data_IF_802994973614
#
_entry.id   IF_802994973614
#
_cell.length_a   1.000
_cell.length_b   1.000
_cell.length_c   1.000
_cell.angle_alpha   90.00
_cell.angle_beta   90.00
_cell.angle_gamma   90.00
#
_symmetry.space_group_name_H-M   'P 1'
#
loop_
_entity.id
_entity.type
_entity.pdbx_description
1 polymer ?
#
# COMPACT_ATOMS: atom_id res chain seq x y z
N UNK A 1 -12.99 0.23 11.30
CA UNK A 1 -13.67 1.00 10.08
C UNK A 1 -13.84 -0.41 9.26
N UNK A 2 -15.11 -0.57 8.76
CA UNK A 2 -15.73 -1.81 7.96
C UNK A 2 -14.88 -1.61 6.44
N UNK A 3 -14.27 -2.19 6.08
CA UNK A 3 -13.90 -2.03 4.73
C UNK A 3 -15.10 -2.54 3.63
N UNK A 4 -15.41 -1.89 2.83
CA UNK A 4 -16.71 -1.95 1.57
C UNK A 4 -16.00 -3.12 0.93
N UNK A 5 -16.33 -3.31 -0.40
CA UNK A 5 -15.89 -4.44 -1.23
C UNK A 5 -15.30 -3.35 -2.09
N UNK A 6 -15.55 -2.58 -2.80
CA UNK A 6 -15.11 -1.18 -3.35
C UNK A 6 -13.58 -0.70 -2.71
N UNK A 7 -13.25 -0.92 -1.23
CA UNK A 7 -12.10 -0.66 -0.97
C UNK A 7 -11.74 -1.90 -1.01
N UNK A 8 -12.02 -3.33 -1.09
CA UNK A 8 -11.03 -4.13 -1.16
C UNK A 8 -10.71 -4.70 -2.66
N UNK A 9 -11.72 -4.43 -3.62
CA UNK A 9 -11.62 -4.43 -5.25
C UNK A 9 -9.82 -3.11 -5.40
N UNK A 10 -10.51 -2.02 -4.62
CA UNK A 10 -9.07 -1.24 -4.83
C UNK A 10 -7.43 -1.43 -4.10
N UNK A 11 -7.88 -2.08 -2.95
CA UNK A 11 -6.39 -2.76 -2.27
C UNK A 11 -6.00 -3.88 -3.36
N UNK A 12 -6.61 -4.56 -4.05
CA UNK A 12 -6.58 -5.79 -4.82
C UNK A 12 -5.65 -5.04 -6.15
N UNK A 13 -6.00 -4.40 -6.50
CA UNK A 13 -5.67 -3.55 -7.54
C UNK A 13 -3.85 -3.02 -7.22
N UNK A 14 -3.94 -2.03 -5.88
CA UNK A 14 -2.98 -1.77 -6.02
C UNK A 14 -1.97 -3.02 -5.22
N UNK A 15 -2.41 -3.79 -5.11
CA UNK A 15 -1.70 -5.48 -4.93
C UNK A 15 -0.68 -5.72 -6.09
N UNK A 16 -1.49 -5.67 -6.83
CA UNK A 16 -0.98 -6.32 -8.16
C UNK A 16 -0.09 -5.14 -8.81
N UNK A 17 -0.59 -3.89 -8.56
CA UNK A 17 0.55 -2.84 -8.91
C UNK A 17 1.93 -2.74 -8.22
N UNK A 18 2.02 -3.06 -6.70
CA UNK A 18 2.84 -3.49 -5.91
C UNK A 18 3.83 -4.88 -6.42
N UNK A 19 3.29 -5.92 -7.03
CA UNK A 19 3.92 -7.04 -7.15
C UNK A 19 5.17 -6.54 -8.41
N UNK A 20 4.27 -6.09 -9.77
CA UNK A 20 5.64 -5.35 -10.64
C UNK A 20 6.69 -4.24 -10.26
N UNK A 21 6.34 -4.00 -8.99
CA UNK A 21 7.67 -2.54 -8.51
C UNK A 21 8.66 -3.67 -8.07
N UNK A 22 10.20 -2.56 -7.99
CA UNK A 22 11.08 -3.06 -7.50
C UNK A 22 10.89 -2.77 -5.78
N UNK A 23 11.46 -3.84 -4.99
CA UNK A 23 11.28 -3.32 -3.43
C UNK A 23 11.54 -2.10 -3.44
N UNK A 24 13.00 -1.11 -4.09
CA UNK A 24 13.08 0.12 -4.02
C UNK A 24 12.02 1.18 -3.85
N UNK A 25 11.44 0.73 -5.11
CA UNK A 25 10.17 1.45 -5.75
C UNK A 25 9.13 1.55 -4.92
N UNK A 26 8.59 0.21 -4.43
CA UNK A 26 7.66 -0.41 -3.47
C UNK A 26 7.66 0.30 -2.41
N UNK A 27 9.19 0.78 -1.70
CA UNK A 27 9.60 1.63 -0.25
C UNK A 27 9.37 3.13 -0.76
N UNK A 28 9.90 3.23 -1.95
CA UNK A 28 9.56 4.97 -2.19
C UNK A 28 8.05 5.60 -2.46
N UNK A 29 7.22 4.19 -3.06
CA UNK A 29 5.83 4.50 -3.21
C UNK A 29 5.17 4.38 -1.70
N UNK A 30 5.93 3.91 -0.45
CA UNK A 30 5.06 3.76 0.99
C UNK A 30 5.73 4.68 1.20
N UNK A 31 6.70 5.84 1.11
CA UNK A 31 6.97 6.89 2.14
C UNK A 31 6.31 8.17 1.34
N UNK A 32 5.76 8.03 0.29
CA UNK A 32 5.29 9.08 -0.67
C UNK A 32 3.58 8.78 0.18
N UNK A 33 3.11 7.58 -0.02
CA UNK A 33 1.54 7.34 0.94
C UNK A 33 1.85 7.78 2.35
N UNK A 34 2.95 7.25 3.24
CA UNK A 34 2.68 7.65 4.04
C UNK A 34 3.12 9.73 4.67
N UNK A 35 3.79 10.13 3.32
CA UNK A 35 3.93 11.68 3.83
C UNK A 35 2.66 12.81 3.15
N UNK A 36 2.02 11.87 2.41
CA UNK A 36 0.60 12.32 1.91
C UNK A 36 -0.26 12.21 3.21
N UNK A 37 0.03 11.37 4.09
CA UNK A 37 -0.93 10.82 5.80
C UNK A 37 -0.48 11.77 6.50
N UNK A 38 1.05 12.09 6.70
CA UNK A 38 1.08 13.01 7.77
C UNK A 38 1.01 14.40 7.50
N UNK A 39 0.51 14.79 6.04
CA UNK A 39 -0.13 16.11 5.56
C UNK A 39 -1.53 16.37 5.60
N UNK A 40 -2.48 15.08 6.35
CA UNK A 40 -3.57 14.72 6.01
C UNK A 40 -4.94 15.26 5.77
N UNK A 41 -3.90 16.98 6.51
CA UNK A 41 -5.12 18.11 7.16
C UNK A 41 -5.24 19.00 5.69
N UNK A 42 -4.41 19.01 4.83
CA UNK A 42 -4.34 19.33 3.11
C UNK A 42 -5.70 18.38 2.43
N UNK A 43 -5.40 17.62 2.76
CA UNK A 43 -6.31 16.64 1.70
C UNK A 43 -7.93 15.94 2.01
N UNK A 44 -8.56 15.66 0.73
CA UNK A 44 -9.90 15.35 0.83
C UNK A 44 -9.93 14.06 1.86
N UNK A 45 -10.83 13.75 3.06
CA UNK A 45 -11.08 12.04 3.16
C UNK A 45 -11.11 10.86 2.60
N UNK A 46 -11.61 10.93 1.12
CA UNK A 46 -11.29 10.05 0.29
C UNK A 46 -10.02 9.98 -0.09
N UNK A 47 -9.16 11.21 -0.57
CA UNK A 47 -7.60 10.99 -0.57
C UNK A 47 -6.56 10.24 0.44
N UNK A 48 -7.64 10.64 1.71
CA UNK A 48 -6.40 10.12 3.12
C UNK A 48 -6.90 8.84 3.21
N UNK A 49 -8.41 8.18 2.90
CA UNK A 49 -8.79 6.92 2.79
C UNK A 49 -8.10 5.90 1.75
N UNK A 50 -7.85 6.74 0.61
CA UNK A 50 -7.24 5.85 -0.92
C UNK A 50 -5.76 5.56 0.15
N UNK A 51 -5.21 6.88 0.34
CA UNK A 51 -4.11 6.38 1.00
C UNK A 51 -3.55 5.30 1.90
N UNK A 52 -4.26 5.44 2.58
CA UNK A 52 -4.26 3.98 4.27
C UNK A 52 -4.46 2.52 3.25
N UNK A 53 -5.86 2.51 1.88
CA UNK A 53 -5.82 1.50 1.60
C UNK A 53 -4.48 0.59 0.67
N UNK A 54 -3.77 2.08 0.40
CA UNK A 54 -2.40 1.53 -0.72
C UNK A 54 -1.67 1.27 0.10
N UNK A 55 -1.28 2.02 1.31
CA UNK A 55 -0.38 1.47 2.32
C UNK A 55 -0.62 0.00 2.94
N UNK A 56 -1.88 -0.36 3.25
CA UNK A 56 -1.80 -1.75 3.82
C UNK A 56 -1.51 -3.05 2.17
N UNK A 57 -2.13 -2.56 1.07
CA UNK A 57 -1.82 -3.37 0.21
C UNK A 57 -0.76 -3.38 -0.25
N UNK A 58 0.50 -2.00 -0.24
CA UNK A 58 2.06 -2.34 -0.45
C UNK A 58 3.30 -3.25 0.56
N UNK A 59 2.38 -2.75 1.87
CA UNK A 59 2.69 -3.49 3.07
C UNK A 59 2.92 -5.13 2.74
N UNK A 60 1.54 -5.87 2.52
CA UNK A 60 1.24 -6.75 2.29
C UNK A 60 1.77 -7.70 1.03
N UNK A 61 2.60 -7.01 -0.21
CA UNK A 61 3.19 -7.14 -0.86
C UNK A 61 4.60 -7.40 -0.53
N UNK A 62 4.47 -6.28 0.16
CA UNK A 62 6.33 -6.69 0.60
C UNK A 62 6.62 -7.51 2.02
N UNK A 63 5.72 -7.73 2.64
CA UNK A 63 5.86 -8.58 4.21
C UNK A 63 5.92 -10.07 2.84
N UNK A 64 4.99 -10.26 2.05
CA UNK A 64 5.06 -11.27 1.29
C UNK A 64 6.45 -11.65 0.29
N UNK A 65 6.74 -10.75 0.36
CA UNK A 65 8.75 -10.84 -0.63
C UNK A 65 9.19 -11.04 0.77
N UNK A 66 9.47 -10.83 1.63
CA UNK A 66 10.38 -10.81 2.82
C UNK A 66 10.01 -12.24 3.49
N UNK A 67 9.09 -12.96 3.12
CA UNK A 67 9.07 -14.18 3.59
C UNK A 67 8.90 -15.44 2.55
N UNK A 68 8.95 -15.02 1.21
CA UNK A 68 9.82 -15.70 0.53
C UNK A 68 11.14 -15.57 0.36
N UNK A 69 12.37 -14.65 0.72
CA UNK A 69 13.77 -14.36 0.93
C UNK A 69 13.79 -15.67 1.68
N UNK A 70 12.84 -15.29 3.44
CA UNK A 70 13.53 -16.23 4.32
C UNK A 70 13.12 -17.41 4.00
N UNK A 71 12.21 -17.94 3.12
CA UNK A 71 12.31 -19.68 3.01
C UNK A 71 12.95 -19.90 1.84
N UNK A 72 13.72 -18.91 0.99
CA UNK A 72 14.58 -19.57 -0.18
C UNK A 72 15.98 -19.03 0.14
N UNK A 73 16.39 -18.44 0.96
CA UNK A 73 17.93 -17.92 1.55
C UNK A 73 18.48 -19.16 2.66
#
# INVERSE_FOLDING_TARGET
>A
MKLTPADHSFMTVCEFEAIDMSTSGLIEAMKEETNLLNRRADYSMHAVRRSYLRLAAYRDVLHTRQNQIARYA
#
